data_IF_926554386122
#
_entry.id   IF_926554386122
#
_cell.length_a   1.000
_cell.length_b   1.000
_cell.length_c   1.000
_cell.angle_alpha   90.00
_cell.angle_beta   90.00
_cell.angle_gamma   90.00
#
_symmetry.space_group_name_H-M   'P 1'
#
loop_
_entity.id
_entity.type
_entity.pdbx_description
1 polymer ?
#
# COMPACT_ATOMS: atom_id res chain seq x y z
N UNK A 1 -1.17 11.73 -16.58
CA UNK A 1 -1.33 10.36 -15.83
C UNK A 1 -0.56 10.57 -14.55
N UNK A 2 -1.12 10.61 -13.41
CA UNK A 2 -0.70 10.90 -12.25
C UNK A 2 -0.25 9.57 -11.03
N UNK A 3 1.15 9.16 -11.23
CA UNK A 3 1.22 8.36 -10.88
C UNK A 3 1.02 8.56 -9.12
N UNK A 4 0.25 7.77 -8.44
CA UNK A 4 0.65 7.41 -6.79
C UNK A 4 1.41 6.75 -6.86
N UNK A 5 2.25 7.72 -5.63
CA UNK A 5 3.35 6.75 -4.90
C UNK A 5 2.71 6.04 -3.39
N UNK A 6 3.17 4.91 -2.87
CA UNK A 6 2.93 4.41 -1.98
C UNK A 6 3.91 4.45 -0.93
N UNK A 7 3.89 4.72 -0.06
CA UNK A 7 4.67 4.98 1.29
C UNK A 7 5.04 4.40 2.21
N UNK A 8 5.81 3.63 2.77
CA UNK A 8 5.98 2.20 3.47
C UNK A 8 6.58 2.15 5.20
N UNK A 9 6.10 1.70 6.25
CA UNK A 9 6.11 1.71 7.51
C UNK A 9 7.21 1.89 8.24
N UNK A 10 7.58 2.50 9.28
CA UNK A 10 8.87 2.54 10.16
C UNK A 10 9.11 1.37 10.29
N UNK A 11 10.56 0.54 10.30
CA UNK A 11 11.27 -0.64 10.91
C UNK A 11 10.56 -1.85 10.63
N UNK A 12 10.01 -1.60 9.12
CA UNK A 12 9.89 -2.43 8.16
C UNK A 12 10.95 -3.10 7.27
N UNK A 13 11.80 -3.35 7.52
CA UNK A 13 12.99 -4.20 6.30
C UNK A 13 12.48 -4.52 4.94
N UNK A 14 11.35 -5.40 5.25
CA UNK A 14 10.36 -6.02 3.84
C UNK A 14 9.23 -6.23 3.96
N UNK A 15 8.58 -5.67 2.75
CA UNK A 15 7.34 -5.53 2.57
C UNK A 15 6.72 -6.67 1.73
N UNK A 16 5.80 -7.77 2.03
CA UNK A 16 5.04 -8.55 1.93
C UNK A 16 3.39 -7.94 1.29
N UNK A 17 4.06 -7.97 -1.08
CA UNK A 17 3.03 -7.32 -1.43
C UNK A 17 2.26 -8.13 -2.27
N UNK A 18 0.83 -8.08 -1.76
CA UNK A 18 -0.37 -9.61 -2.48
C UNK A 18 -1.35 -9.28 -2.88
N UNK A 19 -2.10 -9.39 -4.57
CA UNK A 19 -3.05 -8.87 -4.95
C UNK A 19 -4.19 -9.87 -4.59
N UNK A 20 -4.73 -9.55 -4.21
CA UNK A 20 -6.23 -9.90 -3.56
C UNK A 20 -7.88 -10.06 -5.03
N UNK A 21 -6.97 -9.12 -5.32
CA UNK A 21 -8.43 -8.95 -6.62
C UNK A 21 -7.37 -8.02 -7.80
N UNK A 22 -8.30 -7.49 -8.40
CA UNK A 22 -7.34 -6.86 -9.79
C UNK A 22 -7.62 -5.53 -9.51
N UNK A 23 -8.01 -4.99 -8.27
CA UNK A 23 -8.13 -3.42 -7.80
C UNK A 23 -7.54 -3.41 -6.09
N UNK A 24 -6.81 -4.33 -5.87
CA UNK A 24 -6.75 -4.65 -4.03
C UNK A 24 -5.52 -5.10 -3.94
N UNK A 25 -4.89 -4.73 -3.21
CA UNK A 25 -3.35 -5.19 -2.45
C UNK A 25 -3.40 -5.38 -1.25
N UNK A 26 -2.87 -6.74 -0.18
CA UNK A 26 -2.47 -6.41 0.83
C UNK A 26 -0.84 -6.44 0.62
N UNK A 27 -0.80 -5.22 1.98
CA UNK A 27 0.92 -5.01 1.69
C UNK A 27 0.94 -5.24 3.33
N UNK A 28 1.45 -6.39 3.93
CA UNK A 28 1.71 -6.93 4.93
C UNK A 28 0.42 -7.00 5.80
N UNK A 29 -0.08 -6.19 6.44
CA UNK A 29 -1.18 -6.18 7.20
C UNK A 29 -2.33 -5.10 6.76
N UNK A 30 -1.91 -4.13 5.37
CA UNK A 30 -2.55 -3.39 5.37
C UNK A 30 -3.37 -3.39 4.04
N UNK A 31 -4.84 -3.70 3.66
CA UNK A 31 -5.88 -3.33 2.79
C UNK A 31 -5.47 -2.38 1.70
N UNK A 32 -5.34 -2.41 0.99
CA UNK A 32 -5.24 -0.89 -0.21
C UNK A 32 -6.14 -1.26 -1.54
N UNK A 33 -6.91 -0.32 -2.10
CA UNK A 33 -7.41 -0.67 -3.39
C UNK A 33 -6.52 0.47 -3.72
N UNK A 34 -6.03 0.56 -5.15
CA UNK A 34 -4.95 1.24 -5.72
C UNK A 34 -5.82 2.43 -6.45
N UNK A 35 -7.31 2.58 -6.93
CA UNK A 35 -7.65 3.62 -7.32
C UNK A 35 -8.18 4.42 -6.43
N UNK A 36 -8.59 4.29 -5.11
CA UNK A 36 -9.32 5.29 -4.37
C UNK A 36 -7.95 5.68 -3.34
N UNK A 37 -7.09 4.62 -3.04
CA UNK A 37 -6.75 4.64 -1.84
C UNK A 37 -5.14 5.41 -2.24
N UNK A 38 -4.62 5.88 -0.81
CA UNK A 38 -3.40 6.28 -0.95
C UNK A 38 -2.83 5.44 1.21
N UNK A 39 -1.90 4.90 0.82
CA UNK A 39 -1.44 4.86 2.19
C UNK A 39 0.33 5.44 2.28
N UNK A 40 0.02 6.11 3.63
CA UNK A 40 1.53 6.91 3.99
C UNK A 40 1.24 6.79 5.64
N UNK A 41 2.19 5.96 6.13
CA UNK A 41 3.02 5.10 7.20
C UNK A 41 2.86 6.03 8.26
N UNK A 42 3.56 7.66 7.87
CA UNK A 42 4.12 8.68 8.36
C UNK A 42 2.96 9.14 8.87
N UNK A 43 1.76 9.41 8.40
CA UNK A 43 0.27 10.32 8.55
C UNK A 43 -0.27 9.28 9.48
N UNK A 44 -0.01 8.46 9.99
CA UNK A 44 -0.72 7.79 11.25
C UNK A 44 0.34 8.07 12.65
#
# INVERSE_FOLDING_TARGET
MNKKNIYWNYREETATVKWLDDHTLMINKHKLNVETDTYDFRKN
#
